data_IF_563332203291
#
_entry.id   IF_563332203291
#
_cell.length_a   1.000
_cell.length_b   1.000
_cell.length_c   1.000
_cell.angle_alpha   90.00
_cell.angle_beta   90.00
_cell.angle_gamma   90.00
#
_symmetry.space_group_name_H-M   'P 1'
#
loop_
_entity.id
_entity.type
_entity.pdbx_description
1 polymer ?
#
# COMPACT_ATOMS: atom_id res chain seq x y z
N UNK A 1 -21.07 22.29 -18.73
CA UNK A 1 -20.58 20.84 -19.40
C UNK A 1 -19.43 19.87 -19.06
N UNK A 2 -19.37 19.77 -18.13
CA UNK A 2 -17.99 18.67 -17.15
C UNK A 2 -17.99 17.95 -17.09
N UNK A 3 -19.53 17.67 -16.24
CA UNK A 3 -20.15 15.85 -15.78
C UNK A 3 -19.74 14.80 -16.41
N UNK A 4 -20.11 14.62 -17.47
CA UNK A 4 -20.27 13.21 -18.55
C UNK A 4 -18.86 12.92 -18.50
N UNK A 5 -17.52 14.02 -18.66
CA UNK A 5 -16.37 13.31 -18.85
C UNK A 5 -15.49 13.12 -17.58
N UNK A 6 -15.93 13.61 -16.03
CA UNK A 6 -15.61 12.96 -15.05
C UNK A 6 -16.31 12.23 -14.68
N UNK A 7 -17.54 11.68 -15.28
CA UNK A 7 -18.07 10.68 -15.06
C UNK A 7 -17.65 9.16 -15.50
N UNK A 8 -17.31 9.46 -16.93
CA UNK A 8 -16.75 8.72 -17.40
C UNK A 8 -15.03 8.56 -17.42
N UNK A 9 -14.60 9.40 -16.72
CA UNK A 9 -13.03 8.91 -16.30
C UNK A 9 -12.96 8.59 -15.11
N UNK A 10 -13.85 8.52 -14.24
CA UNK A 10 -14.03 7.64 -12.90
C UNK A 10 -14.63 6.31 -12.89
N UNK A 11 -15.17 5.89 -13.77
CA UNK A 11 -16.12 4.79 -14.64
C UNK A 11 -14.81 3.78 -15.20
N UNK A 12 -14.23 4.21 -15.67
CA UNK A 12 -13.10 3.41 -16.47
C UNK A 12 -11.51 3.35 -15.22
N UNK A 13 -11.35 4.96 -14.40
CA UNK A 13 -10.24 4.49 -14.28
C UNK A 13 -9.93 3.93 -12.28
N UNK A 14 -11.23 4.11 -11.99
CA UNK A 14 -11.46 3.03 -10.66
C UNK A 14 -11.57 1.90 -10.53
N UNK A 15 -11.80 0.71 -11.60
CA UNK A 15 -11.65 -0.34 -12.12
C UNK A 15 -9.94 0.02 -12.32
N UNK A 16 -9.81 0.30 -13.12
CA UNK A 16 -8.21 0.06 -13.39
C UNK A 16 -7.45 0.20 -12.33
N UNK A 17 -7.61 1.38 -11.46
CA UNK A 17 -6.79 0.96 -10.39
C UNK A 17 -6.59 0.31 -9.46
N UNK A 18 -8.15 -0.10 -9.07
CA UNK A 18 -8.44 -1.69 -8.21
C UNK A 18 -8.04 -2.91 -8.50
N UNK A 19 -7.64 -2.94 -9.47
CA UNK A 19 -6.94 -4.42 -10.50
C UNK A 19 -5.52 -4.36 -10.53
N UNK A 20 -4.76 -3.10 -10.75
CA UNK A 20 -3.50 -2.70 -10.40
C UNK A 20 -3.01 -2.85 -9.09
N UNK A 21 -3.78 -1.75 -8.09
CA UNK A 21 -3.44 -2.29 -6.88
C UNK A 21 -3.69 -3.43 -6.75
N UNK A 22 -4.88 -4.09 -6.82
CA UNK A 22 -5.06 -5.71 -5.85
C UNK A 22 -3.80 -6.42 -6.80
N UNK A 23 -3.56 -6.80 -8.05
CA UNK A 23 -2.47 -7.39 -8.35
C UNK A 23 -0.93 -7.32 -7.84
N UNK A 24 -0.61 -5.90 -7.49
CA UNK A 24 0.49 -5.62 -7.07
C UNK A 24 0.66 -6.21 -4.96
N UNK A 25 -0.37 -5.82 -4.88
CA UNK A 25 -0.59 -6.28 -3.34
C UNK A 25 -0.56 -8.25 -2.84
N UNK A 26 -1.55 -8.54 -3.96
CA UNK A 26 -1.63 -10.33 -3.99
C UNK A 26 -0.17 -10.74 -4.52
N UNK A 27 0.22 -10.12 -5.37
CA UNK A 27 1.74 -10.88 -5.91
C UNK A 27 2.73 -10.56 -4.33
N UNK A 28 2.74 -9.18 -4.03
CA UNK A 28 3.74 -8.63 -2.96
C UNK A 28 3.26 -9.48 -1.66
N UNK A 29 2.29 -9.41 -1.23
CA UNK A 29 1.57 -10.91 -0.34
C UNK A 29 1.89 -12.23 -0.32
N UNK A 30 1.39 -12.94 -1.55
CA UNK A 30 1.70 -13.74 -2.19
C UNK A 30 3.44 -14.71 -1.90
N UNK A 31 4.03 -13.52 -2.31
CA UNK A 31 5.65 -13.68 -2.66
C UNK A 31 6.22 -14.19 -1.52
N UNK A 32 5.59 -13.75 0.11
CA UNK A 32 5.96 -13.77 1.16
C UNK A 32 6.11 -15.39 1.59
N UNK A 33 5.75 -15.83 0.96
CA UNK A 33 5.43 -17.69 1.00
C UNK A 33 5.89 -18.57 -0.12
N UNK A 34 5.40 -18.21 -1.15
CA UNK A 34 5.68 -18.89 -1.99
C UNK A 34 7.24 -18.43 -2.62
N UNK A 35 7.60 -17.45 -2.49
CA UNK A 35 9.17 -16.85 -2.93
C UNK A 35 9.63 -16.74 -4.60
N UNK A 36 8.19 -16.43 -4.96
CA UNK A 36 7.98 -16.43 -6.60
C UNK A 36 8.84 -15.53 -6.79
N UNK A 37 9.54 -14.07 -6.23
CA UNK A 37 10.04 -13.11 -6.63
C UNK A 37 11.72 -12.86 -5.71
N UNK A 38 12.27 -12.45 -6.59
CA UNK A 38 13.20 -12.30 -5.41
C UNK A 38 12.66 -11.44 -4.13
N UNK A 39 13.32 -11.69 -2.68
CA UNK A 39 12.89 -11.20 -1.66
C UNK A 39 13.78 -10.12 -1.16
N UNK A 40 13.76 -9.23 -0.79
CA UNK A 40 12.40 -8.60 0.11
C UNK A 40 11.75 -7.78 -1.33
N UNK A 41 12.21 -7.49 -2.08
CA UNK A 41 11.66 -6.55 -3.05
C UNK A 41 12.39 -6.57 -4.98
N UNK A 42 11.96 -6.60 -5.35
CA UNK A 42 12.95 -6.87 -6.85
C UNK A 42 14.18 -5.81 -7.01
N UNK A 43 13.79 -4.33 -6.64
CA UNK A 43 14.56 -3.01 -6.45
C UNK A 43 15.17 -2.84 -5.42
N UNK A 44 15.06 -3.80 -3.98
CA UNK A 44 15.94 -3.14 -2.63
C UNK A 44 17.43 -3.52 -3.01
N UNK A 45 18.03 -2.57 -3.07
CA UNK A 45 19.91 -2.76 -3.39
C UNK A 45 20.29 -3.20 -2.11
N UNK A 46 21.55 -4.08 -2.38
CA UNK A 46 21.81 -4.07 -0.95
C UNK A 46 22.67 -2.95 -0.50
N UNK A 47 22.54 -3.08 1.05
CA UNK A 47 22.76 -1.77 1.98
C UNK A 47 21.91 -1.02 2.47
N UNK A 48 20.54 -0.85 2.48
CA UNK A 48 19.51 -0.03 2.87
C UNK A 48 19.21 -0.41 4.52
N UNK A 49 20.57 0.17 5.61
CA UNK A 49 20.36 -0.50 6.86
C UNK A 49 19.33 -0.07 7.83
N UNK A 50 18.37 0.86 7.55
CA UNK A 50 17.14 1.27 8.20
C UNK A 50 16.05 -0.06 7.72
N UNK A 51 16.13 0.24 6.41
CA UNK A 51 14.83 -0.58 5.94
C UNK A 51 14.98 -2.30 6.20
N UNK A 52 16.19 -2.98 6.08
CA UNK A 52 16.53 -4.06 6.67
C UNK A 52 16.56 -4.11 7.67
N UNK A 53 16.74 -3.45 8.78
CA UNK A 53 16.99 -3.53 10.14
C UNK A 53 15.39 -3.52 10.48
N UNK A 54 14.44 -2.45 10.35
CA UNK A 54 13.48 -2.85 10.38
C UNK A 54 12.61 -4.23 10.35
N UNK A 55 12.30 -4.27 8.67
CA UNK A 55 12.32 -5.54 8.07
C UNK A 55 12.42 -6.97 8.84
N UNK A 56 14.35 -6.76 9.67
CA UNK A 56 14.71 -7.80 9.91
C UNK A 56 14.12 -8.14 11.16
N UNK A 57 13.74 -7.14 11.98
CA UNK A 57 13.16 -7.46 13.04
C UNK A 57 11.50 -7.61 13.48
N UNK A 58 10.80 -7.01 12.50
CA UNK A 58 9.35 -7.58 11.98
C UNK A 58 9.60 -9.62 11.71
N UNK A 59 10.72 -9.36 11.05
CA UNK A 59 10.58 -10.87 10.63
C UNK A 59 10.90 -12.07 11.72
N UNK A 60 12.04 -10.99 12.54
CA UNK A 60 12.48 -12.15 13.81
C UNK A 60 11.20 -11.75 14.64
N UNK A 61 9.98 -11.08 15.03
CA UNK A 61 9.00 -11.25 15.68
C UNK A 61 8.38 -12.95 15.53
N UNK A 62 8.52 -13.38 14.09
CA UNK A 62 7.77 -14.71 14.20
C UNK A 62 6.45 -14.24 13.30
N UNK A 63 5.69 -13.60 13.69
CA UNK A 63 4.33 -13.14 12.98
C UNK A 63 3.87 -11.70 12.41
N UNK A 64 4.80 -10.65 13.43
CA UNK A 64 4.08 -9.12 12.54
C UNK A 64 4.29 -8.92 10.88
N UNK A 65 5.62 -9.76 10.86
CA UNK A 65 5.75 -9.66 8.60
C UNK A 65 4.96 -10.14 8.12
N UNK A 66 4.64 -11.82 8.67
CA UNK A 66 3.16 -12.74 8.28
C UNK A 66 2.36 -12.21 8.39
N UNK A 67 1.63 -11.35 9.47
CA UNK A 67 0.33 -10.43 9.30
C UNK A 67 0.51 -9.62 8.79
N UNK A 68 0.98 -8.93 8.28
CA UNK A 68 1.47 -7.48 7.53
C UNK A 68 1.26 -8.14 5.92
N UNK A 69 1.91 -9.18 5.72
CA UNK A 69 1.91 -10.10 4.55
C UNK A 69 0.63 -10.39 4.34
N UNK A 70 -0.48 -11.06 5.19
CA UNK A 70 -1.85 -11.24 5.00
C UNK A 70 -2.39 -10.64 4.66
N UNK A 71 -2.33 -9.17 5.17
CA UNK A 71 -3.47 -8.46 5.03
C UNK A 71 -3.18 -7.71 3.86
N UNK A 72 -1.98 -7.46 3.05
CA UNK A 72 -1.42 -7.24 1.63
C UNK A 72 -2.48 -8.66 0.69
N UNK A 73 -2.41 -9.90 0.80
CA UNK A 73 -3.39 -10.45 -0.03
C UNK A 73 -4.66 -10.15 0.29
N UNK A 74 -5.06 -10.23 1.45
CA UNK A 74 -6.52 -9.72 1.88
C UNK A 74 -7.28 -8.46 1.03
N UNK A 75 -6.43 -7.51 1.46
CA UNK A 75 -6.49 -6.53 0.76
C UNK A 75 -6.75 -6.76 -1.22
N UNK A 76 -5.22 -7.25 -1.76
CA UNK A 76 -5.56 -7.98 -3.10
C UNK A 76 -6.44 -8.83 -3.70
N UNK A 77 -7.02 -9.54 -2.96
CA UNK A 77 -8.20 -10.41 -3.21
C UNK A 77 -9.24 -9.56 -2.72
N UNK A 78 -9.46 -8.98 -1.93
CA UNK A 78 -10.44 -8.17 -2.26
C UNK A 78 -10.93 -6.53 -2.79
N UNK A 79 -9.47 -6.22 -3.61
CA UNK A 79 -9.81 -5.14 -4.69
C UNK A 79 -10.20 -6.17 -5.85
N UNK A 80 -9.77 -7.43 -6.12
CA UNK A 80 -9.76 -8.11 -7.15
C UNK A 80 -11.22 -8.83 -7.33
N UNK A 81 -11.61 -8.96 -6.42
CA UNK A 81 -13.31 -9.82 -6.27
C UNK A 81 -14.32 -8.98 -6.27
N UNK A 82 -14.07 -7.01 -6.04
CA UNK A 82 -14.87 -6.07 -5.89
C UNK A 82 -15.88 -6.27 -4.07
N UNK A 83 -14.69 -6.96 -3.56
CA UNK A 83 -15.47 -7.38 -2.22
C UNK A 83 -15.03 -6.72 -1.11
N UNK A 84 -15.51 -5.86 0.12
CA UNK A 84 -15.64 -5.72 0.82
C UNK A 84 -14.17 -4.38 0.97
N UNK A 85 -14.47 -3.97 -0.48
CA UNK A 85 -13.05 -2.69 -0.76
C UNK A 85 -12.87 -1.62 0.13
N UNK A 86 -14.49 -0.59 0.71
CA UNK A 86 -14.05 0.21 1.74
C UNK A 86 -13.38 -0.36 2.80
N UNK A 87 -13.64 -0.98 3.22
CA UNK A 87 -13.33 -2.08 5.08
C UNK A 87 -11.67 -2.31 4.44
N UNK A 88 -11.17 -3.27 3.46
CA UNK A 88 -9.79 -3.35 3.60
C UNK A 88 -9.12 -2.33 2.86
N UNK A 89 -9.73 -1.48 2.53
CA UNK A 89 -8.85 -0.05 2.10
C UNK A 89 -8.50 0.57 3.59
N UNK A 90 -9.45 0.38 4.31
CA UNK A 90 -9.18 0.85 6.23
C UNK A 90 -8.06 -0.13 6.77
N UNK A 91 -8.52 -0.83 6.87
CA UNK A 91 -7.64 -1.59 7.67
C UNK A 91 -5.98 -2.31 7.26
N UNK A 92 -6.26 -2.49 5.45
CA UNK A 92 -4.46 -2.12 5.20
C UNK A 92 -4.04 -0.72 4.85
N UNK A 93 -4.57 0.62 5.58
CA UNK A 93 -3.68 1.66 5.12
C UNK A 93 -2.49 1.41 6.09
N UNK A 94 -2.46 1.62 7.66
CA UNK A 94 -1.15 1.26 8.35
C UNK A 94 -0.14 0.31 7.31
N UNK A 95 -0.53 -0.57 7.26
CA UNK A 95 0.71 -1.60 6.16
C UNK A 95 0.97 -0.88 5.37
N UNK A 96 0.61 -0.07 4.34
CA UNK A 96 0.68 0.20 3.28
C UNK A 96 1.75 1.69 3.19
N UNK A 97 0.89 2.59 4.91
CA UNK A 97 1.24 3.53 5.21
C UNK A 97 3.26 3.46 5.71
N UNK A 98 3.03 2.52 6.39
CA UNK A 98 4.41 1.85 6.95
C UNK A 98 5.41 1.75 5.56
N UNK A 99 4.87 1.18 4.85
CA UNK A 99 5.66 0.42 3.51
C UNK A 99 6.29 1.87 2.91
N UNK A 100 5.46 2.69 2.30
CA UNK A 100 5.21 3.96 2.16
C UNK A 100 6.84 4.66 2.54
N UNK A 101 6.69 4.88 3.81
CA UNK A 101 7.19 5.83 4.87
C UNK A 101 8.67 4.95 4.57
N UNK A 102 9.10 3.84 4.42
CA UNK A 102 10.50 2.92 4.77
C UNK A 102 10.74 3.20 3.01
N UNK A 103 10.20 3.31 2.43
CA UNK A 103 10.28 3.15 0.79
C UNK A 103 10.92 4.69 0.74
N UNK A 104 9.92 5.35 1.34
CA UNK A 104 10.56 7.29 0.92
C UNK A 104 11.64 7.35 1.83
N UNK A 105 12.30 6.62 2.57
CA UNK A 105 13.70 7.23 2.87
C UNK A 105 14.47 7.30 2.03
N UNK A 106 14.93 7.91 1.41
CA UNK A 106 15.69 8.52 0.04
C UNK A 106 17.20 9.47 0.51
N UNK A 107 16.23 10.38 1.95
CA UNK A 107 17.92 11.29 2.02
C UNK A 107 18.98 10.32 2.24
N UNK A 108 19.12 9.65 2.88
CA UNK A 108 20.19 9.05 3.09
C UNK A 108 21.37 8.77 2.25
N UNK A 109 20.45 7.69 1.12
CA UNK A 109 20.80 7.06 0.07
C UNK A 109 21.59 8.49 -1.00
N UNK A 110 20.62 9.99 -0.88
CA UNK A 110 20.85 10.67 -1.84
C UNK A 110 22.30 10.96 -0.84
N UNK A 111 21.85 11.43 -0.29
CA UNK A 111 23.78 12.21 0.59
C UNK A 111 24.88 11.21 0.81
N UNK A 112 24.38 9.52 0.81
CA UNK A 112 25.55 8.93 0.56
C UNK A 112 26.04 9.01 -0.93
N UNK A 113 25.38 9.00 -2.09
CA UNK A 113 25.70 9.08 -3.44
C UNK A 113 26.20 10.63 -3.54
N UNK A 114 26.01 11.68 -2.84
CA UNK A 114 27.15 12.97 -2.83
C UNK A 114 27.97 12.68 -2.26
N UNK A 115 28.02 12.09 -1.76
CA UNK A 115 29.39 12.03 -0.80
C UNK A 115 30.31 10.67 -1.59
N UNK A 116 30.02 9.98 -2.56
CA UNK A 116 30.53 9.29 -3.90
C UNK A 116 30.74 8.12 -2.56
N UNK A 117 29.82 7.70 -1.73
CA UNK A 117 29.89 6.64 -1.16
C UNK A 117 29.21 5.36 -1.35
N UNK A 118 28.39 5.53 -2.35
CA UNK A 118 27.67 4.56 -3.03
C UNK A 118 27.50 5.37 -4.84
N UNK A 119 27.31 3.94 -5.59
CA UNK A 119 27.24 3.98 -6.91
C UNK A 119 25.76 4.76 -7.77
N UNK A 120 25.70 5.87 -8.37
CA UNK A 120 24.21 5.90 -9.62
C UNK A 120 23.28 4.78 -9.48
N UNK A 121 23.76 3.75 -9.34
CA UNK A 121 22.96 2.47 -9.61
C UNK A 121 22.23 2.10 -8.22
N UNK A 122 22.38 2.92 -7.24
CA UNK A 122 21.92 2.16 -6.06
C UNK A 122 20.96 3.61 -5.91
N UNK A 123 21.28 4.41 -6.11
CA UNK A 123 20.72 5.85 -5.81
C UNK A 123 19.48 5.70 -7.23
N UNK A 124 19.50 4.93 -7.88
CA UNK A 124 18.27 5.06 -9.47
C UNK A 124 17.60 4.27 -8.74
N UNK A 125 17.85 3.22 -8.12
CA UNK A 125 16.94 1.27 -7.67
C UNK A 125 16.18 2.26 -6.80
N UNK A 126 17.10 2.80 -5.65
CA UNK A 126 16.09 3.74 -4.42
C UNK A 126 15.02 4.40 -4.85
N UNK A 127 15.54 5.38 -5.88
CA UNK A 127 14.06 5.87 -6.60
C UNK A 127 13.13 5.09 -7.03
N UNK A 128 13.49 4.01 -7.91
CA UNK A 128 12.27 2.85 -8.10
C UNK A 128 11.54 2.30 -7.34
N UNK A 129 12.49 2.01 -6.31
CA UNK A 129 11.85 1.49 -5.31
C UNK A 129 10.54 2.79 -4.98
N UNK A 130 11.36 3.55 -4.13
CA UNK A 130 10.36 4.95 -3.33
C UNK A 130 9.31 4.92 -4.78
N UNK A 131 9.10 5.14 -5.51
CA UNK A 131 8.53 5.34 -6.84
C UNK A 131 7.41 4.44 -6.64
N UNK A 132 7.43 3.18 -7.17
CA UNK A 132 6.70 2.12 -7.40
C UNK A 132 6.18 1.36 -6.23
N UNK A 133 6.96 1.38 -5.79
CA UNK A 133 6.12 -0.21 -4.14
C UNK A 133 5.89 1.25 -2.98
N UNK A 134 6.45 2.12 -2.67
CA UNK A 134 6.12 3.02 -2.15
C UNK A 134 5.17 4.26 -2.75
N UNK A 135 5.42 5.22 -3.70
CA UNK A 135 4.87 6.06 -3.74
C UNK A 135 3.36 5.87 -4.32
N UNK A 136 3.60 5.00 -6.15
CA UNK A 136 2.47 4.32 -6.45
C UNK A 136 1.34 3.58 -5.33
N UNK A 137 1.51 3.02 -4.73
CA UNK A 137 0.91 2.06 -3.94
C UNK A 137 -0.16 3.32 -2.41
N UNK A 138 0.61 3.82 -2.34
CA UNK A 138 -0.09 4.76 -1.44
C UNK A 138 -1.33 5.74 -2.00
N UNK A 139 -0.43 6.21 -3.34
CA UNK A 139 -1.18 7.20 -3.90
C UNK A 139 -2.78 6.51 -4.42
N UNK A 140 -2.59 4.93 -5.07
CA UNK A 140 -3.22 4.39 -5.69
C UNK A 140 -4.63 3.98 -4.62
N UNK A 141 -4.01 3.29 -3.11
CA UNK A 141 -4.91 3.10 -1.99
C UNK A 141 -5.48 5.13 -1.82
N UNK A 142 -5.00 5.65 -1.71
CA UNK A 142 -5.55 7.22 -1.36
C UNK A 142 -6.57 7.46 -2.51
N UNK A 143 -6.12 7.36 -3.62
CA UNK A 143 -7.31 7.39 -4.52
C UNK A 143 -8.92 6.71 -4.67
N UNK A 144 -8.48 5.67 -4.46
CA UNK A 144 -9.19 4.44 -4.43
C UNK A 144 -10.13 4.71 -2.85
N UNK A 145 -9.48 5.40 -2.13
CA UNK A 145 -10.41 6.02 -0.67
C UNK A 145 -10.93 7.31 -0.90
N UNK A 146 -11.00 7.91 -1.69
CA UNK A 146 -11.61 8.63 -2.15
C UNK A 146 -12.62 8.52 -2.86
N UNK A 147 -12.35 7.58 -4.29
CA UNK A 147 -13.29 7.30 -4.64
C UNK A 147 -14.57 6.74 -4.18
N UNK A 148 -14.38 5.95 -3.19
CA UNK A 148 -15.26 5.14 -2.01
C UNK A 148 -15.49 6.02 -1.06
N UNK A 149 -15.46 7.11 -1.21
CA UNK A 149 -15.81 8.14 0.39
C UNK A 149 -16.65 8.20 0.95
N UNK A 150 -17.93 8.02 0.09
CA UNK A 150 -19.54 8.32 0.23
C UNK A 150 -19.51 6.85 1.54
N UNK A 151 -18.69 5.46 1.13
CA UNK A 151 -19.03 4.42 2.46
C UNK A 151 -17.93 5.33 3.59
N UNK A 152 -17.38 5.91 3.86
CA UNK A 152 -16.40 6.13 5.03
C UNK A 152 -17.38 7.50 5.49
N UNK A 153 -18.60 7.96 4.48
CA UNK A 153 -18.89 9.21 5.35
C UNK A 153 -19.54 9.26 6.83
N UNK A 154 -19.92 7.92 6.93
CA UNK A 154 -21.11 7.76 8.27
C UNK A 154 -19.76 7.47 9.40
N UNK A 155 -19.21 7.05 9.46
CA UNK A 155 -17.94 7.19 10.14
C UNK A 155 -17.22 8.39 10.84
N UNK A 156 -16.89 9.46 9.44
CA UNK A 156 -16.87 10.68 9.95
C UNK A 156 -17.34 11.48 10.49
N UNK A 157 -18.49 11.39 10.99
CA UNK A 157 -19.87 11.89 12.07
C UNK A 157 -18.79 12.85 13.43
N UNK A 158 -18.81 13.56 13.70
CA UNK A 158 -18.24 14.24 15.05
C UNK A 158 -18.79 13.87 16.34
N UNK A 159 -20.41 13.23 16.26
CA UNK A 159 -21.27 13.02 17.26
C UNK A 159 -21.32 10.93 16.48
N UNK A 160 -20.93 9.85 17.29
CA UNK A 160 -21.42 8.29 16.75
C UNK A 160 -22.63 8.21 17.67
N UNK A 161 -24.21 8.24 17.21
CA UNK A 161 -24.48 6.98 18.31
C UNK A 161 -24.36 6.21 18.34
N UNK A 162 -24.51 4.88 19.19
CA UNK A 162 -24.84 3.58 19.36
C UNK A 162 -26.05 3.38 18.47
N UNK A 163 -26.00 2.08 18.09
CA UNK A 163 -27.28 1.69 17.29
C UNK A 163 -28.36 1.19 18.20
N UNK A 164 -29.13 1.97 18.67
CA UNK A 164 -30.41 1.44 19.29
C UNK A 164 -31.22 -0.03 18.80
N UNK A 165 -30.62 -1.35 19.37
CA UNK A 165 -31.10 -2.39 19.25
C UNK A 165 -32.28 -2.84 19.41
N UNK A 166 -33.04 -2.07 20.46
CA UNK A 166 -34.47 -1.87 21.02
C UNK A 166 -35.70 -1.33 19.97
N UNK A 167 -34.62 -1.07 18.55
CA UNK A 167 -36.07 -0.18 17.60
C UNK A 167 -35.86 -0.59 16.28
N UNK A 168 -35.53 -2.53 16.03
CA UNK A 168 -36.08 -2.90 15.08
C UNK A 168 -37.26 -3.48 15.14
N UNK A 169 -38.71 -3.34 14.41
CA UNK A 169 -39.98 -3.74 14.40
C UNK A 169 -39.84 -5.46 13.80
#
# INVERSE_FOLDING_TARGET
MSTGRLDRFLTLSVPAVRWLLGIQCLLSGINWWFKILPFPNLFDPPGMPVKSAIVGVMIQSGWMFTAAKAVEVLLGLSLIFNRYVPLMLVVSFPVIFMTFILDALIGPTVMAWLHGAVPFQHLWAKLLDATFFGGAVIVMQGYLMLAYFDSYRPMLQARARPTDWERQP
#
